data_IF_973111503745
#
_entry.id   IF_973111503745
#
_cell.length_a   1.000
_cell.length_b   1.000
_cell.length_c   1.000
_cell.angle_alpha   90.00
_cell.angle_beta   90.00
_cell.angle_gamma   90.00
#
_symmetry.space_group_name_H-M   'P 1'
#
loop_
_entity.id
_entity.type
_entity.pdbx_description
1 polymer ?
#
# COMPACT_ATOMS: atom_id res chain seq x y z
N UNK A 1 23.84 -2.27 3.45
CA UNK A 1 23.80 -1.07 4.27
C UNK A 1 25.34 -0.89 4.27
N UNK A 2 26.31 0.02 4.34
CA UNK A 2 27.42 0.35 4.11
C UNK A 2 27.84 1.39 5.13
N UNK A 3 28.06 1.66 6.33
CA UNK A 3 28.91 3.12 6.72
C UNK A 3 29.68 4.12 6.28
N UNK A 4 28.90 4.95 5.63
CA UNK A 4 29.65 5.72 4.73
C UNK A 4 30.99 6.20 6.16
N UNK A 5 32.42 6.25 5.30
CA UNK A 5 33.30 6.60 6.17
C UNK A 5 33.87 8.05 5.81
N UNK A 6 33.40 8.89 7.01
CA UNK A 6 33.33 10.55 6.90
C UNK A 6 34.61 10.80 7.16
N UNK A 7 35.80 9.96 7.79
CA UNK A 7 37.37 10.77 7.39
C UNK A 7 37.79 10.81 6.57
N UNK A 8 37.60 9.69 5.06
CA UNK A 8 38.27 10.17 3.57
C UNK A 8 37.27 11.45 3.26
N UNK A 9 36.16 11.55 3.52
CA UNK A 9 35.20 12.80 3.00
C UNK A 9 35.69 14.30 3.44
N UNK A 10 35.81 14.27 4.39
CA UNK A 10 37.21 15.64 5.01
C UNK A 10 37.85 15.70 4.86
N UNK A 11 39.22 14.54 5.04
CA UNK A 11 40.26 14.62 4.05
C UNK A 11 40.50 15.42 2.32
N UNK A 12 39.02 15.38 1.40
CA UNK A 12 39.32 15.90 0.51
C UNK A 12 38.89 17.07 0.34
N UNK A 13 38.17 17.68 1.31
CA UNK A 13 37.75 18.72 1.58
C UNK A 13 39.34 19.74 2.29
N UNK A 14 40.57 18.64 2.54
CA UNK A 14 41.42 19.16 3.04
C UNK A 14 43.08 19.27 2.02
N UNK A 15 42.93 19.28 1.14
CA UNK A 15 43.39 19.56 -0.37
C UNK A 15 45.32 18.66 -0.04
N UNK A 16 44.70 17.25 0.36
CA UNK A 16 46.19 16.49 -0.19
C UNK A 16 45.90 15.33 -1.33
N UNK A 17 47.03 15.44 -2.06
CA UNK A 17 46.88 14.99 -3.64
C UNK A 17 47.92 13.25 -3.25
N UNK A 18 46.91 12.32 -4.30
CA UNK A 18 47.52 10.91 -4.29
C UNK A 18 47.35 9.97 -2.99
N UNK A 19 46.71 8.47 -4.01
CA UNK A 19 47.13 7.64 -4.81
C UNK A 19 45.50 6.51 -4.66
N UNK A 20 45.62 6.10 -5.84
CA UNK A 20 44.54 5.49 -6.24
C UNK A 20 44.94 3.99 -6.38
N UNK A 21 45.06 3.16 -5.37
CA UNK A 21 45.29 1.51 -5.65
C UNK A 21 43.67 0.77 -5.36
N UNK A 22 43.25 0.40 -6.29
CA UNK A 22 41.67 -0.45 -6.37
C UNK A 22 42.94 -1.95 -6.02
N UNK A 23 42.01 -3.01 -5.17
CA UNK A 23 42.18 -4.04 -4.68
C UNK A 23 41.03 -4.57 -4.82
N UNK A 24 41.12 -5.52 -5.52
CA UNK A 24 39.30 -6.73 -6.65
C UNK A 24 39.62 -7.63 -5.29
N UNK A 25 38.23 -8.19 -5.18
CA UNK A 25 37.38 -9.39 -4.00
C UNK A 25 38.29 -10.05 -4.30
N UNK A 26 38.50 -11.36 -3.40
CA UNK A 26 38.79 -13.23 -4.07
C UNK A 26 38.04 -13.44 -2.61
N UNK A 27 36.96 -13.81 -2.71
CA UNK A 27 36.62 -15.30 -1.76
C UNK A 27 36.56 -16.41 -2.76
N UNK A 28 36.72 -17.44 -2.08
CA UNK A 28 37.00 -18.96 -2.91
C UNK A 28 35.64 -19.62 -2.10
N UNK A 29 35.26 -20.54 -3.37
CA UNK A 29 34.10 -21.48 -3.09
C UNK A 29 35.80 -22.34 -2.56
N UNK A 30 34.87 -23.48 -1.79
CA UNK A 30 34.77 -25.51 -1.73
C UNK A 30 34.09 -25.57 -1.46
N UNK A 31 34.09 -27.03 -1.86
CA UNK A 31 32.95 -27.87 -2.21
C UNK A 31 33.29 -28.63 -1.13
N UNK A 32 32.05 -29.66 -0.87
CA UNK A 32 31.91 -31.01 -1.01
C UNK A 32 30.97 -31.95 0.41
N UNK A 33 30.13 -32.67 -0.57
CA UNK A 33 29.73 -34.12 0.26
C UNK A 33 29.02 -34.10 1.36
N UNK A 34 27.78 -34.95 1.70
CA UNK A 34 27.05 -36.43 1.46
C UNK A 34 25.54 -36.43 2.06
N UNK A 35 25.10 -37.19 1.21
CA UNK A 35 23.53 -37.55 1.83
C UNK A 35 24.05 -38.77 2.30
N UNK A 36 22.57 -39.16 3.51
CA UNK A 36 21.91 -40.18 3.28
C UNK A 36 19.89 -40.02 3.58
N UNK A 37 19.67 -40.90 2.48
CA UNK A 37 17.97 -40.85 3.26
C UNK A 37 17.90 -41.56 4.22
N UNK A 38 16.81 -40.91 4.45
CA UNK A 38 16.11 -41.87 5.60
C UNK A 38 14.30 -41.91 5.24
N UNK A 39 13.97 -43.34 4.84
CA UNK A 39 12.58 -43.74 4.47
C UNK A 39 11.29 -43.72 5.40
N UNK A 40 10.24 -43.36 5.25
CA UNK A 40 9.02 -43.04 5.98
C UNK A 40 8.93 -44.69 7.03
N UNK A 41 7.68 -44.24 7.72
CA UNK A 41 6.58 -45.53 8.42
C UNK A 41 5.57 -45.33 8.12
N UNK A 42 4.73 -45.91 7.65
CA UNK A 42 3.10 -46.27 7.66
C UNK A 42 2.99 -46.77 9.10
N UNK A 43 1.63 -46.53 9.53
CA UNK A 43 0.98 -47.68 10.16
C UNK A 43 0.09 -48.64 9.76
N UNK A 44 -0.01 -49.65 10.30
CA UNK A 44 -0.52 -50.83 9.26
C UNK A 44 -2.12 -51.14 9.65
N UNK A 45 -2.29 -52.12 8.97
CA UNK A 45 -3.96 -52.58 8.55
C UNK A 45 -4.52 -53.26 9.92
N UNK A 46 -5.76 -53.50 10.19
CA UNK A 46 -5.77 -54.22 11.45
C UNK A 46 -7.52 -54.62 10.88
N UNK A 47 -7.62 -55.76 10.16
CA UNK A 47 -8.87 -56.91 9.90
C UNK A 47 -9.90 -56.80 11.35
N UNK A 48 -10.99 -57.03 11.02
CA UNK A 48 -11.79 -57.56 11.28
C UNK A 48 -12.84 -56.93 12.82
N UNK A 49 -14.08 -57.07 12.49
CA UNK A 49 -14.98 -56.77 14.03
C UNK A 49 -16.19 -55.06 14.24
N UNK A 50 -17.12 -55.30 13.26
CA UNK A 50 -18.56 -55.01 13.12
C UNK A 50 -18.84 -53.88 12.79
N UNK A 51 -19.81 -53.96 11.09
CA UNK A 51 -20.64 -53.16 10.97
C UNK A 51 -21.77 -52.60 11.78
N UNK A 52 -21.90 -51.70 12.58
CA UNK A 52 -23.50 -51.35 12.72
C UNK A 52 -24.03 -51.22 11.55
N UNK A 53 -25.27 -51.62 10.80
CA UNK A 53 -26.59 -51.61 10.31
C UNK A 53 -26.47 -50.01 10.29
N UNK A 54 -26.25 -49.42 9.53
CA UNK A 54 -26.95 -48.56 9.40
C UNK A 54 -27.98 -47.93 8.15
N UNK A 55 -28.81 -47.95 8.93
CA UNK A 55 -30.58 -47.74 7.74
C UNK A 55 -30.20 -46.79 6.85
N UNK A 56 -30.26 -47.25 5.81
CA UNK A 56 -30.51 -46.23 4.68
C UNK A 56 -31.71 -45.49 4.09
N UNK A 57 -31.47 -44.35 5.55
CA UNK A 57 -32.27 -43.41 5.45
C UNK A 57 -31.59 -42.09 4.52
N UNK A 58 -32.50 -42.07 3.45
CA UNK A 58 -31.91 -40.96 2.25
C UNK A 58 -32.55 -39.97 2.66
N UNK A 59 -32.76 -39.41 3.92
CA UNK A 59 -33.11 -37.78 4.47
C UNK A 59 -31.54 -37.17 3.48
N UNK A 60 -31.48 -36.15 2.38
CA UNK A 60 -30.60 -35.76 1.80
C UNK A 60 -31.38 -34.39 2.48
N UNK A 61 -30.58 -34.87 3.83
CA UNK A 61 -30.25 -32.84 4.63
C UNK A 61 -29.35 -32.35 3.83
N UNK A 62 -30.21 -31.93 2.87
CA UNK A 62 -29.76 -30.90 1.85
C UNK A 62 -29.73 -29.56 2.32
N UNK A 63 -27.96 -29.39 2.85
CA UNK A 63 -27.47 -28.71 4.02
C UNK A 63 -27.48 -27.49 2.62
N UNK A 64 -28.60 -26.26 2.82
CA UNK A 64 -28.35 -25.67 2.20
C UNK A 64 -27.66 -24.15 2.98
N UNK A 65 -26.55 -23.75 2.37
CA UNK A 65 -25.98 -22.90 2.78
C UNK A 65 -25.82 -21.44 2.34
N UNK A 66 -26.10 -20.52 3.54
CA UNK A 66 -26.62 -19.44 3.66
C UNK A 66 -26.08 -18.14 3.99
N UNK A 67 -25.91 -17.14 3.24
CA UNK A 67 -24.76 -16.12 4.29
C UNK A 67 -25.42 -16.00 5.73
N UNK A 68 -24.68 -15.55 6.72
CA UNK A 68 -24.53 -15.14 8.19
C UNK A 68 -24.85 -13.90 8.27
N UNK A 69 -24.58 -12.73 6.81
CA UNK A 69 -25.18 -11.61 7.25
C UNK A 69 -26.72 -11.27 6.76
N UNK A 70 -26.22 -12.08 5.34
CA UNK A 70 -27.61 -11.57 4.56
C UNK A 70 -28.46 -13.21 4.40
N UNK A 71 -29.31 -13.11 5.56
CA UNK A 71 -29.90 -14.42 5.79
C UNK A 71 -31.62 -13.80 5.73
N UNK A 72 -32.85 -15.09 5.73
CA UNK A 72 -34.07 -14.63 5.73
C UNK A 72 -34.43 -13.49 6.50
N UNK A 73 -33.65 -13.84 7.74
CA UNK A 73 -34.25 -13.26 9.07
C UNK A 73 -33.41 -11.96 9.23
N UNK A 74 -32.15 -11.17 8.80
CA UNK A 74 -31.39 -10.58 8.87
C UNK A 74 -32.47 -9.37 9.23
N UNK A 75 -32.22 -8.22 9.92
CA UNK A 75 -32.79 -6.96 10.28
C UNK A 75 -32.09 -6.11 9.81
N UNK A 76 -31.22 -6.20 8.11
CA UNK A 76 -31.06 -5.34 7.77
C UNK A 76 -31.85 -4.40 7.10
N UNK A 77 -33.51 -4.23 7.04
CA UNK A 77 -34.21 -3.09 6.49
C UNK A 77 -35.32 -3.35 7.45
N UNK A 78 -36.95 -2.16 6.91
CA UNK A 78 -37.90 -2.13 7.74
C UNK A 78 -38.70 -2.95 7.53
N UNK A 79 -37.85 -3.64 5.92
CA UNK A 79 -39.04 -4.40 5.19
C UNK A 79 -38.30 -5.87 5.36
N UNK A 80 -39.01 -7.33 5.17
CA UNK A 80 -38.31 -8.59 4.91
C UNK A 80 -37.59 -8.46 3.32
N UNK A 81 -36.44 -9.77 3.51
CA UNK A 81 -35.90 -9.27 2.13
C UNK A 81 -36.67 -10.03 0.94
N UNK A 82 -36.84 -9.70 -0.23
CA UNK A 82 -37.69 -9.90 -0.95
C UNK A 82 -37.03 -10.49 -2.10
N UNK A 83 -36.00 -10.47 -2.58
CA UNK A 83 -34.97 -11.25 -3.63
C UNK A 83 -33.56 -12.35 -2.79
N UNK A 84 -33.46 -13.21 -3.52
CA UNK A 84 -32.73 -14.26 -3.38
C UNK A 84 -31.67 -14.33 -3.95
N UNK A 85 -30.28 -14.28 -3.90
CA UNK A 85 -28.80 -14.71 -4.88
C UNK A 85 -28.54 -15.53 -4.37
N UNK A 86 -28.18 -16.22 -5.33
CA UNK A 86 -27.43 -17.83 -5.61
C UNK A 86 -25.95 -17.69 -6.25
N UNK A 87 -25.13 -17.72 -5.33
CA UNK A 87 -23.46 -17.63 -5.97
C UNK A 87 -23.18 -19.07 -6.75
N UNK A 88 -22.09 -18.79 -7.21
CA UNK A 88 -21.37 -19.93 -7.82
C UNK A 88 -21.17 -20.97 -7.10
N UNK A 89 -20.55 -20.62 -6.11
CA UNK A 89 -20.19 -21.92 -4.89
C UNK A 89 -21.54 -22.27 -3.93
N UNK A 90 -22.91 -21.59 -4.50
CA UNK A 90 -23.97 -22.29 -4.17
C UNK A 90 -24.16 -22.29 -3.07
N UNK A 91 -23.99 -20.86 -2.19
CA UNK A 91 -24.35 -19.97 -1.03
C UNK A 91 -25.66 -19.21 -1.41
N UNK A 92 -26.78 -18.76 -0.61
CA UNK A 92 -27.98 -18.00 -0.51
C UNK A 92 -27.48 -17.09 0.36
N UNK A 93 -27.90 -15.98 -0.67
CA UNK A 93 -28.13 -14.45 -0.51
C UNK A 93 -29.40 -13.71 -0.09
N UNK A 94 -30.19 -13.48 0.83
CA UNK A 94 -31.22 -12.93 0.83
C UNK A 94 -31.58 -11.27 1.05
N UNK A 95 -31.59 -10.32 0.12
CA UNK A 95 -31.38 -9.12 0.04
C UNK A 95 -32.82 -8.41 -0.17
N UNK A 96 -32.70 -7.08 -0.36
CA UNK A 96 -34.03 -6.45 -0.99
C UNK A 96 -33.60 -5.62 -2.14
N UNK A 97 -34.93 -6.12 -3.10
CA UNK A 97 -34.65 -6.00 -4.15
C UNK A 97 -34.60 -4.01 -4.90
N UNK A 98 -35.16 -3.57 -4.03
CA UNK A 98 -35.02 -1.78 -3.79
C UNK A 98 -33.54 -1.49 -3.48
N UNK A 99 -33.49 -1.85 -2.58
CA UNK A 99 -31.75 -1.31 -2.25
C UNK A 99 -30.34 -1.80 -2.95
N UNK A 100 -30.89 -2.97 -3.70
CA UNK A 100 -29.70 -2.98 -4.97
C UNK A 100 -30.06 -2.55 -6.14
N UNK A 101 -31.62 -1.97 -6.43
CA UNK A 101 -32.34 -1.35 -7.42
C UNK A 101 -31.42 0.00 -7.34
N UNK A 102 -31.66 0.52 -5.93
CA UNK A 102 -31.12 2.01 -5.80
C UNK A 102 -29.95 1.99 -5.82
N UNK A 103 -28.99 0.95 -5.91
CA UNK A 103 -27.43 1.09 -6.04
C UNK A 103 -26.64 0.78 -7.21
N UNK A 104 -27.65 0.33 -8.17
CA UNK A 104 -27.01 -0.05 -9.80
C UNK A 104 -27.86 0.59 -10.60
N UNK A 105 -27.26 0.84 -11.93
CA UNK A 105 -28.26 1.58 -13.00
C UNK A 105 -27.87 0.62 -14.42
N UNK A 106 -28.30 -0.35 -13.85
CA UNK A 106 -28.37 -1.77 -14.96
C UNK A 106 -29.14 -2.87 -14.74
N UNK A 107 -29.76 -2.47 -13.51
CA UNK A 107 -30.67 -3.62 -12.87
C UNK A 107 -30.67 -4.64 -12.78
N UNK A 108 -28.86 -4.67 -11.74
CA UNK A 108 -27.79 -5.88 -11.55
C UNK A 108 -27.67 -6.69 -12.81
N UNK A 109 -26.69 -5.91 -13.93
CA UNK A 109 -27.01 -6.50 -15.10
C UNK A 109 -28.45 -6.95 -15.98
N UNK A 110 -29.12 -6.88 -15.68
CA UNK A 110 -30.65 -7.32 -16.09
C UNK A 110 -31.53 -8.44 -15.41
N UNK A 111 -30.80 -8.88 -14.41
CA UNK A 111 -31.37 -9.61 -13.77
C UNK A 111 -32.62 -9.28 -12.98
N UNK A 112 -32.62 -8.22 -12.69
CA UNK A 112 -33.78 -8.06 -11.76
C UNK A 112 -34.96 -7.50 -12.41
N UNK A 113 -36.46 -8.43 -12.92
CA UNK A 113 -37.28 -8.05 -13.62
C UNK A 113 -37.89 -6.84 -13.14
N UNK A 114 -38.08 -5.59 -14.24
CA UNK A 114 -38.72 -4.38 -14.04
C UNK A 114 -40.24 -4.74 -13.83
N UNK A 115 -41.24 -3.65 -12.57
CA UNK A 115 -42.39 -3.79 -12.51
C UNK A 115 -43.24 -5.04 -13.19
N UNK A 116 -43.49 -4.85 -14.92
CA UNK A 116 -44.01 -5.79 -15.82
C UNK A 116 -44.65 -7.17 -15.48
N UNK A 117 -42.99 -8.12 -14.74
CA UNK A 117 -43.29 -8.88 -14.74
C UNK A 117 -43.10 -9.60 -13.08
N UNK A 118 -43.74 -8.67 -12.36
CA UNK A 118 -43.52 -9.08 -10.93
C UNK A 118 -44.81 -9.95 -10.26
N UNK A 119 -45.86 -10.24 -11.58
CA UNK A 119 -46.87 -11.16 -10.85
C UNK A 119 -46.36 -12.55 -11.14
N UNK A 120 -45.52 -13.27 -11.76
CA UNK A 120 -44.90 -14.67 -11.46
C UNK A 120 -43.71 -14.82 -11.14
N UNK A 121 -42.85 -13.86 -10.15
CA UNK A 121 -41.62 -14.08 -9.94
C UNK A 121 -41.30 -13.87 -8.23
N UNK A 122 -42.65 -14.45 -7.33
CA UNK A 122 -42.68 -13.82 -5.97
C UNK A 122 -41.50 -15.41 -5.10
N UNK A 123 -40.90 -16.05 -5.94
CA UNK A 123 -39.88 -16.98 -5.47
C UNK A 123 -38.54 -17.03 -6.57
N UNK A 124 -38.09 -15.77 -7.42
CA UNK A 124 -36.89 -15.65 -8.32
C UNK A 124 -35.14 -16.11 -7.58
N UNK A 125 -34.69 -17.06 -7.46
CA UNK A 125 -33.59 -17.13 -7.19
C UNK A 125 -32.93 -16.54 -8.40
N UNK A 126 -31.65 -15.77 -8.56
CA UNK A 126 -31.28 -15.06 -9.47
C UNK A 126 -29.93 -15.74 -8.96
N UNK A 127 -29.25 -16.71 -10.37
CA UNK A 127 -27.60 -16.83 -10.12
C UNK A 127 -27.12 -16.43 -10.28
N UNK A 128 -25.67 -15.92 -9.52
CA UNK A 128 -24.53 -14.79 -9.45
C UNK A 128 -23.32 -15.50 -10.23
N UNK A 129 -22.82 -15.26 -10.98
CA UNK A 129 -21.65 -16.02 -11.71
C UNK A 129 -20.16 -15.85 -10.32
N UNK A 130 -20.36 -14.33 -9.51
CA UNK A 130 -19.59 -14.58 -8.22
C UNK A 130 -19.47 -15.79 -7.47
N UNK A 131 -18.42 -16.07 -6.68
CA UNK A 131 -18.17 -17.18 -5.31
C UNK A 131 -18.54 -15.99 -4.37
N UNK A 132 -18.51 -16.84 -3.19
CA UNK A 132 -19.38 -15.76 -2.02
C UNK A 132 -18.91 -15.33 -1.76
N UNK A 133 -17.42 -15.11 -1.22
CA UNK A 133 -16.42 -14.40 -0.60
C UNK A 133 -16.37 -12.95 -1.53
N UNK A 134 -16.52 -12.89 -2.95
CA UNK A 134 -16.95 -11.12 -3.74
C UNK A 134 -17.99 -10.99 -3.57
N UNK A 135 -19.00 -11.55 -3.87
CA UNK A 135 -20.68 -11.69 -3.79
C UNK A 135 -20.59 -10.79 -2.04
N UNK A 136 -20.09 -11.47 -1.50
CA UNK A 136 -20.35 -11.17 0.19
C UNK A 136 -19.78 -9.54 -0.27
N UNK A 137 -18.99 -9.18 -0.02
CA UNK A 137 -18.38 -7.95 -0.44
C UNK A 137 -18.99 -6.65 -1.06
N UNK A 138 -19.28 -6.93 -2.37
CA UNK A 138 -20.27 -6.67 -3.74
C UNK A 138 -21.74 -5.91 -2.39
N UNK A 139 -22.26 -6.82 -1.73
CA UNK A 139 -23.14 -6.62 -1.08
C UNK A 139 -23.21 -5.34 0.09
N UNK A 140 -21.96 -5.73 0.80
CA UNK A 140 -21.70 -4.89 1.92
C UNK A 140 -21.72 -3.58 1.64
N UNK A 141 -20.72 -3.38 -0.11
CA UNK A 141 -20.45 -2.03 -0.06
C UNK A 141 -22.06 -1.33 -1.16
N UNK A 142 -23.14 -2.55 -1.04
CA UNK A 142 -24.44 -1.81 -1.73
C UNK A 142 -25.07 -1.45 -0.82
N UNK A 143 -24.94 -2.15 0.74
CA UNK A 143 -25.49 -1.83 1.82
C UNK A 143 -24.81 -1.01 2.73
N UNK A 144 -23.78 -0.07 2.14
CA UNK A 144 -22.73 0.54 3.07
C UNK A 144 -22.23 0.08 4.42
N UNK A 145 -22.36 -1.31 4.43
CA UNK A 145 -21.95 -1.90 5.73
C UNK A 145 -20.43 -2.64 5.69
N UNK A 146 -20.17 -2.22 6.78
CA UNK A 146 -18.59 -2.80 7.00
C UNK A 146 -18.46 -4.69 7.05
N UNK A 147 -17.38 -4.67 6.65
CA UNK A 147 -17.10 -6.13 5.67
C UNK A 147 -15.67 -6.93 6.59
N UNK A 148 -15.40 -6.17 7.17
CA UNK A 148 -13.85 -6.13 8.14
C UNK A 148 -14.16 -7.15 9.34
N UNK A 149 -15.31 -7.93 9.79
CA UNK A 149 -14.96 -8.87 10.48
C UNK A 149 -14.60 -10.49 9.45
N UNK A 150 -15.03 -10.20 8.18
CA UNK A 150 -14.79 -11.29 7.48
C UNK A 150 -13.10 -11.31 7.35
N UNK A 151 -12.35 -10.56 7.40
CA UNK A 151 -11.21 -10.20 6.92
C UNK A 151 -10.95 -10.44 6.01
N UNK A 152 -11.98 -10.05 5.06
CA UNK A 152 -11.04 -10.58 3.18
C UNK A 152 -9.76 -10.49 2.80
N UNK A 153 -9.49 -11.20 2.50
CA UNK A 153 -7.94 -10.45 1.73
C UNK A 153 -7.77 -9.38 0.37
N UNK A 154 -6.90 -8.89 0.89
CA UNK A 154 -6.87 -7.93 -0.53
C UNK A 154 -7.50 -8.32 -2.39
N UNK A 155 -7.09 -9.66 -2.66
CA UNK A 155 -7.18 -10.11 -3.73
C UNK A 155 -9.00 -10.10 -3.96
N UNK A 156 -9.44 -11.16 -3.02
CA UNK A 156 -11.30 -10.69 -2.81
C UNK A 156 -11.58 -8.98 -3.03
N UNK A 157 -11.00 -8.18 -2.22
CA UNK A 157 -11.51 -6.94 -2.44
C UNK A 157 -11.10 -6.00 -3.34
N UNK A 158 -9.96 -6.27 -4.06
CA UNK A 158 -9.92 -6.17 -5.46
C UNK A 158 -10.69 -6.36 -6.71
N UNK A 159 -11.12 -7.68 -6.61
CA UNK A 159 -11.85 -8.63 -7.13
C UNK A 159 -13.52 -8.16 -7.10
N UNK A 160 -14.02 -7.85 -6.30
CA UNK A 160 -15.27 -7.50 -5.92
C UNK A 160 -15.39 -5.94 -6.12
N UNK A 161 -14.21 -5.19 -6.37
CA UNK A 161 -14.57 -3.28 -6.62
C UNK A 161 -14.39 -3.50 -8.57
N UNK A 162 -13.24 -4.54 -9.11
CA UNK A 162 -13.57 -4.55 -10.39
C UNK A 162 -14.88 -5.43 -11.19
N UNK A 163 -15.85 -6.11 -10.09
CA UNK A 163 -17.31 -6.34 -10.91
C UNK A 163 -18.12 -5.56 -10.67
N UNK A 164 -18.27 -4.43 -9.59
CA UNK A 164 -19.17 -3.48 -9.47
C UNK A 164 -19.39 -2.52 -10.82
N UNK A 165 -18.96 -2.02 -11.58
CA UNK A 165 -19.26 -1.79 -13.06
C UNK A 165 -19.93 -2.67 -14.07
N UNK A 166 -19.98 -3.88 -13.73
CA UNK A 166 -20.21 -4.92 -14.37
C UNK A 166 -21.66 -5.44 -13.64
N UNK A 167 -22.18 -5.10 -12.40
CA UNK A 167 -23.64 -4.71 -11.86
C UNK A 167 -24.04 -3.45 -11.90
N UNK A 168 -23.55 -2.36 -12.75
CA UNK A 168 -24.19 -1.04 -12.79
C UNK A 168 -23.66 -0.14 -11.88
N UNK A 169 -22.84 -0.52 -10.81
CA UNK A 169 -22.60 0.04 -9.59
C UNK A 169 -21.34 0.91 -9.93
N UNK A 170 -21.50 2.67 -9.71
CA UNK A 170 -20.20 3.24 -9.86
C UNK A 170 -19.58 3.14 -8.80
N UNK A 171 -18.29 2.70 -9.04
CA UNK A 171 -17.19 2.49 -8.12
C UNK A 171 -16.73 3.82 -7.18
N UNK A 172 -16.72 5.15 -7.83
CA UNK A 172 -16.80 5.95 -7.34
C UNK A 172 -17.90 6.80 -6.21
N UNK A 173 -19.03 6.36 -6.93
CA UNK A 173 -20.29 6.74 -5.85
C UNK A 173 -19.63 5.96 -4.22
N UNK A 174 -20.21 5.11 -4.55
CA UNK A 174 -19.91 4.40 -3.32
C UNK A 174 -18.57 3.98 -2.34
N UNK A 175 -17.09 4.43 -3.13
CA UNK A 175 -16.22 4.27 -2.24
C UNK A 175 -15.43 5.51 -1.77
N UNK A 176 -15.99 6.12 -1.12
CA UNK A 176 -15.89 7.72 -0.45
C UNK A 176 -14.90 7.65 0.76
N UNK A 177 -14.09 8.85 1.24
CA UNK A 177 -13.81 8.57 2.58
C UNK A 177 -14.64 8.26 3.64
N UNK A 178 -15.84 8.31 3.80
CA UNK A 178 -16.99 8.55 4.65
C UNK A 178 -17.49 6.33 5.22
N UNK A 179 -17.28 5.58 3.86
CA UNK A 179 -17.41 4.35 3.55
C UNK A 179 -16.57 3.61 4.29
N UNK A 180 -16.93 2.56 4.85
CA UNK A 180 -16.51 1.53 5.27
C UNK A 180 -15.56 0.90 4.75
N UNK A 181 -15.71 0.37 3.15
CA UNK A 181 -14.96 -0.38 2.16
C UNK A 181 -14.01 0.69 2.03
N UNK A 182 -14.15 2.33 1.39
CA UNK A 182 -12.44 2.87 1.81
C UNK A 182 -11.45 2.32 2.85
N UNK A 183 -12.08 2.69 4.48
CA UNK A 183 -11.28 2.75 5.13
C UNK A 183 -10.55 1.22 5.06
N UNK A 184 -11.28 0.05 4.66
CA UNK A 184 -10.87 -1.14 4.99
C UNK A 184 -9.94 -1.39 3.31
N UNK A 185 -9.97 -0.80 2.55
CA UNK A 185 -8.91 -0.81 1.25
C UNK A 185 -7.77 -0.35 2.05
N UNK A 186 -7.59 1.23 2.63
CA UNK A 186 -6.83 1.81 2.76
C UNK A 186 -6.04 0.79 4.02
N UNK A 187 -6.22 0.16 4.88
CA UNK A 187 -5.68 -0.36 5.72
C UNK A 187 -4.82 -1.69 4.89
N UNK A 188 -5.02 -2.01 3.80
CA UNK A 188 -3.92 -2.60 2.90
C UNK A 188 -2.97 -1.98 2.13
N UNK A 189 -3.37 -0.95 2.50
CA UNK A 189 -1.85 0.49 1.86
C UNK A 189 -0.80 0.26 2.58
N UNK A 190 -0.48 -0.22 3.54
CA UNK A 190 1.04 -0.22 3.95
C UNK A 190 1.78 -1.22 3.55
N UNK A 191 1.11 -2.33 3.31
CA UNK A 191 1.37 -3.91 2.74
C UNK A 191 1.49 -4.15 1.48
N UNK A 192 0.69 -3.38 0.57
CA UNK A 192 0.30 -3.61 -1.16
C UNK A 192 -0.10 -2.20 -1.58
N UNK A 193 0.86 -0.96 -1.28
CA UNK A 193 0.91 0.15 -1.40
C UNK A 193 0.49 0.44 -3.29
N UNK A 194 1.12 -0.56 -4.23
CA UNK A 194 1.02 -0.11 -5.46
C UNK A 194 0.11 -1.29 -5.93
N UNK A 195 -0.56 -1.95 -5.30
CA UNK A 195 -2.00 -2.89 -6.16
C UNK A 195 -3.50 -2.09 -5.10
N UNK A 196 -3.03 -1.27 -4.18
CA UNK A 196 -4.26 -0.14 -3.43
C UNK A 196 -3.99 0.61 -4.66
N UNK A 197 -2.79 1.55 -4.70
CA UNK A 197 -2.98 2.63 -5.91
C UNK A 197 -3.37 2.67 -7.04
N UNK A 198 -2.95 1.04 -7.76
CA UNK A 198 -3.57 0.75 -8.82
C UNK A 198 -5.06 0.85 -9.24
N UNK A 199 -5.76 -0.31 -8.19
CA UNK A 199 -7.12 -0.34 -7.98
C UNK A 199 -7.82 1.19 -7.60
N UNK A 200 -7.32 1.93 -7.06
CA UNK A 200 -8.01 3.13 -7.02
C UNK A 200 -7.80 3.69 -8.47
N UNK A 201 -6.50 4.13 -8.65
CA UNK A 201 -6.45 4.71 -10.35
C UNK A 201 -7.30 3.83 -11.58
N UNK A 202 -7.58 2.67 -11.04
CA UNK A 202 -8.56 2.02 -12.31
C UNK A 202 -9.89 2.46 -12.30
N UNK A 203 -10.32 3.08 -11.37
CA UNK A 203 -11.61 3.19 -11.07
C UNK A 203 -11.88 4.54 -10.64
N UNK A 204 -10.64 5.52 -11.35
CA UNK A 204 -10.64 6.87 -10.67
C UNK A 204 -10.83 7.30 -9.27
N UNK A 205 -10.86 6.66 -8.20
CA UNK A 205 -11.14 6.88 -6.71
C UNK A 205 -9.45 7.69 -6.29
N UNK A 206 -10.00 9.47 -6.67
CA UNK A 206 -9.01 10.08 -6.25
C UNK A 206 -8.67 9.94 -4.88
N UNK A 207 -9.60 9.89 -3.47
CA UNK A 207 -8.81 10.03 -2.44
C UNK A 207 -8.51 9.16 -1.69
N UNK A 208 -8.59 7.82 -2.29
CA UNK A 208 -7.82 6.70 -1.62
C UNK A 208 -6.34 6.77 -2.49
N UNK A 209 -6.71 7.11 -3.55
CA UNK A 209 -5.17 7.11 -4.62
C UNK A 209 -4.17 8.39 -3.53
N UNK A 210 -4.77 8.79 -3.10
CA UNK A 210 -4.03 10.28 -2.43
C UNK A 210 -3.46 9.74 -1.54
N UNK A 211 -4.57 9.00 -0.66
CA UNK A 211 -3.92 8.24 0.97
C UNK A 211 -2.91 7.39 0.93
N UNK A 212 -3.36 6.39 -0.59
CA UNK A 212 -2.01 5.48 -0.59
C UNK A 212 -0.84 6.09 -0.92
N UNK A 213 -0.54 7.05 -1.98
CA UNK A 213 0.71 7.66 -2.38
C UNK A 213 1.61 7.67 -1.76
N UNK A 214 1.40 7.99 -0.45
CA UNK A 214 2.18 8.60 0.74
C UNK A 214 3.20 6.81 1.27
N UNK A 215 2.35 5.94 1.00
CA UNK A 215 3.39 4.81 0.69
C UNK A 215 3.98 4.34 -0.24
N UNK A 216 4.10 5.01 -1.29
CA UNK A 216 5.24 4.53 -2.17
C UNK A 216 6.02 5.52 -2.52
N UNK A 217 6.23 6.58 -2.04
CA UNK A 217 7.19 7.35 -1.38
C UNK A 217 8.55 6.33 -1.48
N UNK A 218 8.79 5.13 -0.55
CA UNK A 218 10.18 4.42 -1.00
C UNK A 218 10.25 3.38 -1.71
N UNK A 219 9.37 3.56 -2.97
CA UNK A 219 9.05 2.84 -4.24
C UNK A 219 9.93 3.40 -5.38
N UNK A 220 10.64 2.18 -5.99
CA UNK A 220 11.29 2.35 -6.82
C UNK A 220 10.49 2.37 -8.32
N UNK A 221 10.56 3.45 -9.07
CA UNK A 221 9.61 3.72 -9.98
C UNK A 221 10.21 3.27 -11.44
N UNK A 222 11.86 2.61 -11.33
CA UNK A 222 11.95 2.22 -12.51
C UNK A 222 11.74 0.62 -12.04
N UNK A 223 11.17 -0.01 -11.45
CA UNK A 223 10.77 -1.40 -11.56
C UNK A 223 9.63 -1.69 -11.34
N UNK A 224 8.93 -0.08 -12.28
CA UNK A 224 7.77 -0.60 -12.80
C UNK A 224 7.12 -1.03 -14.09
N UNK A 225 6.44 -1.99 -14.50
CA UNK A 225 6.44 -2.96 -15.32
C UNK A 225 5.17 -2.06 -16.34
N UNK A 226 5.46 -2.45 -17.72
CA UNK A 226 4.45 -2.05 -19.02
C UNK A 226 3.25 -2.00 -18.22
N UNK A 227 2.49 -3.58 -17.98
CA UNK A 227 1.41 -3.98 -17.23
C UNK A 227 0.85 -3.30 -16.16
N UNK A 228 1.55 -2.81 -15.10
CA UNK A 228 1.26 -1.95 -14.02
C UNK A 228 1.09 -0.47 -14.56
N UNK A 229 2.23 0.08 -15.42
CA UNK A 229 1.70 1.35 -15.64
C UNK A 229 0.31 1.63 -16.51
N UNK A 230 -0.17 0.89 -17.60
CA UNK A 230 -1.30 0.15 -18.23
C UNK A 230 -2.69 0.50 -17.42
N UNK A 231 -2.65 -0.35 -15.87
CA UNK A 231 -3.50 -0.69 -15.08
C UNK A 231 -3.32 0.32 -14.57
N UNK A 232 -2.42 1.32 -13.98
CA UNK A 232 -2.36 2.73 -13.21
C UNK A 232 -3.35 3.87 -14.61
N UNK A 233 -2.57 3.78 -15.53
CA UNK A 233 -3.00 5.06 -16.70
C UNK A 233 -2.39 5.87 -16.31
N UNK A 234 -2.35 7.17 -17.13
CA UNK A 234 -1.38 7.85 -17.83
C UNK A 234 -1.68 8.92 -17.01
N UNK A 235 -2.92 9.65 -16.42
CA UNK A 235 -3.72 10.49 -15.15
C UNK A 235 -2.23 10.32 -13.90
N UNK A 236 -3.14 8.97 -13.10
CA UNK A 236 -2.43 8.92 -12.34
C UNK A 236 -0.61 8.08 -12.11
N UNK A 237 -0.24 7.59 -13.48
CA UNK A 237 1.33 7.55 -13.31
C UNK A 237 2.10 8.86 -13.79
N UNK A 238 1.72 9.96 -14.21
CA UNK A 238 2.17 11.50 -13.92
C UNK A 238 1.98 12.02 -12.41
N UNK A 239 0.73 11.67 -11.99
CA UNK A 239 0.49 12.20 -10.43
C UNK A 239 1.74 11.53 -10.06
N UNK A 240 2.10 10.31 -9.61
CA UNK A 240 3.02 9.60 -9.33
C UNK A 240 4.53 9.93 -9.38
N UNK A 241 4.62 10.28 -10.72
CA UNK A 241 6.22 10.55 -11.02
C UNK A 241 6.82 11.77 -10.58
N UNK A 242 5.45 13.03 -10.58
CA UNK A 242 5.40 14.65 -10.63
C UNK A 242 5.53 14.59 -8.86
N UNK A 243 5.51 13.52 -7.98
CA UNK A 243 5.40 13.16 -6.74
C UNK A 243 6.32 13.03 -6.02
N UNK A 244 7.61 12.26 -6.97
CA UNK A 244 8.92 11.69 -6.43
C UNK A 244 9.85 12.71 -7.16
N UNK A 245 9.43 13.29 -8.22
CA UNK A 245 10.55 14.49 -8.66
C UNK A 245 10.58 15.49 -7.82
N UNK A 246 9.50 16.27 -7.48
CA UNK A 246 8.96 16.91 -6.93
C UNK A 246 9.48 17.13 -5.85
N UNK A 247 9.45 16.07 -4.67
CA UNK A 247 10.27 15.95 -3.60
C UNK A 247 11.35 15.45 -3.49
N UNK A 248 11.92 15.33 -4.43
CA UNK A 248 13.55 15.02 -4.47
C UNK A 248 13.83 16.33 -5.07
N UNK A 249 13.32 17.25 -6.02
CA UNK A 249 14.25 18.44 -6.00
C UNK A 249 13.31 19.55 -5.21
N UNK A 250 12.43 19.08 -4.73
CA UNK A 250 12.36 19.52 -2.99
C UNK A 250 13.65 19.82 -2.13
N UNK A 251 14.23 18.76 -1.87
CA UNK A 251 15.43 18.41 -0.92
C UNK A 251 16.66 18.93 -1.45
N UNK A 252 17.10 18.63 -2.63
CA UNK A 252 18.02 19.53 -3.33
C UNK A 252 18.23 20.94 -3.14
N UNK A 253 16.56 21.37 -3.41
CA UNK A 253 16.73 22.85 -3.30
C UNK A 253 17.15 23.35 -1.81
N UNK A 254 16.01 22.62 -0.86
CA UNK A 254 16.43 23.00 0.94
C UNK A 254 17.95 23.03 1.30
N UNK A 255 18.64 21.59 0.44
CA UNK A 255 20.07 21.44 0.71
C UNK A 255 21.05 22.61 0.48
N UNK A 256 20.73 23.03 -0.77
CA UNK A 256 21.56 24.20 -1.41
C UNK A 256 21.90 25.23 -0.32
N UNK A 257 21.07 25.90 0.68
CA UNK A 257 21.50 26.89 1.43
C UNK A 257 22.38 26.50 2.47
N UNK A 258 24.01 27.33 2.76
CA UNK A 258 24.52 26.81 3.88
C UNK A 258 24.15 27.42 4.67
N UNK A 259 24.73 26.93 6.25
CA UNK A 259 24.52 28.14 7.70
C UNK A 259 24.84 29.32 7.12
N UNK A 260 24.19 30.17 7.79
CA UNK A 260 24.34 31.58 7.66
C UNK A 260 26.02 32.26 8.19
N UNK A 261 26.43 33.34 8.12
CA UNK A 261 27.97 33.53 8.64
C UNK A 261 27.32 34.39 9.70
N UNK A 262 28.47 34.25 10.60
CA UNK A 262 28.46 35.36 11.91
C UNK A 262 29.19 36.84 11.53
N UNK A 263 29.66 37.53 12.14
CA UNK A 263 30.45 38.59 12.49
C UNK A 263 31.86 38.17 12.70
N UNK A 264 33.23 38.27 12.39
CA UNK A 264 34.33 37.64 12.46
C UNK A 264 34.51 37.92 13.99
N UNK A 265 35.31 37.14 14.88
CA UNK A 265 35.50 37.09 16.11
C UNK A 265 37.25 36.88 16.16
N UNK A 266 37.74 36.59 17.32
CA UNK A 266 39.03 36.86 17.57
C UNK A 266 39.51 35.87 17.34
N UNK A 267 38.57 34.44 17.64
CA UNK A 267 38.90 32.71 17.28
C UNK A 267 37.92 32.10 16.15
N UNK A 268 37.60 33.21 15.43
CA UNK A 268 36.77 32.53 14.34
C UNK A 268 36.63 33.32 13.25
N UNK A 269 37.67 33.08 12.21
CA UNK A 269 37.48 34.05 10.51
C UNK A 269 36.75 33.85 9.88
N UNK A 270 36.64 34.74 8.28
CA UNK A 270 36.09 34.27 7.29
C UNK A 270 36.42 32.85 6.84
N UNK A 271 37.88 32.34 7.06
CA UNK A 271 38.37 31.49 6.53
C UNK A 271 38.07 30.32 7.56
N UNK A 272 38.02 30.03 8.79
CA UNK A 272 37.12 29.00 9.67
C UNK A 272 35.33 28.61 8.88
N UNK A 273 34.87 30.14 8.92
CA UNK A 273 33.59 30.08 8.08
C UNK A 273 33.07 29.37 6.72
N UNK A 274 34.52 29.68 5.93
CA UNK A 274 34.66 29.29 4.73
C UNK A 274 34.54 27.94 4.70
N UNK A 275 35.33 26.95 5.76
CA UNK A 275 35.75 25.62 5.83
C UNK A 275 34.24 24.87 6.37
N UNK A 276 33.61 25.61 6.80
CA UNK A 276 32.11 25.17 7.57
C UNK A 276 31.53 25.06 6.36
N UNK A 277 31.33 25.94 5.24
CA UNK A 277 30.64 26.49 3.99
C UNK A 277 30.99 25.35 2.95
N UNK A 278 32.31 24.62 2.79
CA UNK A 278 32.50 23.84 2.01
C UNK A 278 32.32 22.39 2.61
N UNK A 279 32.17 22.10 4.06
CA UNK A 279 31.88 20.39 4.63
C UNK A 279 30.81 20.53 4.23
N UNK A 280 29.89 22.16 4.89
CA UNK A 280 27.94 21.61 4.62
C UNK A 280 27.93 21.16 3.14
N UNK A 281 28.41 21.92 1.48
CA UNK A 281 28.06 21.96 0.52
C UNK A 281 28.51 20.14 0.27
N UNK A 282 29.91 20.12 0.76
CA UNK A 282 29.82 18.32 0.28
C UNK A 282 29.18 17.65 1.08
N UNK A 283 28.75 17.73 2.05
CA UNK A 283 27.75 17.29 2.95
C UNK A 283 26.42 16.62 1.82
N UNK A 284 25.93 17.99 1.85
CA UNK A 284 24.61 18.64 0.57
C UNK A 284 24.72 17.35 -0.08
N UNK A 285 26.13 17.36 -1.05
CA UNK A 285 26.11 17.16 -2.61
C UNK A 285 26.18 15.24 -2.33
N UNK A 286 26.60 14.57 -1.29
CA UNK A 286 26.74 13.39 -1.05
C UNK A 286 24.52 13.24 -0.93
N UNK A 287 24.19 14.26 0.14
CA UNK A 287 22.79 13.71 0.40
C UNK A 287 21.96 14.26 -1.10
N UNK A 288 22.00 14.84 -1.67
CA UNK A 288 21.64 15.15 -3.00
C UNK A 288 21.53 14.11 -4.08
N UNK A 289 22.85 13.77 -4.57
CA UNK A 289 23.23 12.20 -5.24
C UNK A 289 21.64 11.10 -4.75
N UNK A 290 22.05 11.21 -3.70
CA UNK A 290 20.71 9.85 -2.99
C UNK A 290 19.60 10.21 -3.13
N UNK A 291 19.17 11.54 -3.54
CA UNK A 291 17.95 12.46 -3.21
C UNK A 291 16.57 11.70 -3.37
N UNK A 292 16.22 10.28 -2.22
CA UNK A 292 15.23 9.74 -2.61
C UNK A 292 14.06 10.62 -1.37
N UNK A 293 13.13 10.38 -2.20
CA UNK A 293 11.53 10.98 -1.92
C UNK A 293 11.37 10.91 -0.40
N UNK A 294 11.33 9.45 0.20
CA UNK A 294 11.11 8.53 1.36
C UNK A 294 12.39 9.18 2.61
N UNK A 295 13.35 10.01 2.26
CA UNK A 295 14.41 10.35 3.33
C UNK A 295 13.47 11.16 4.48
N UNK A 296 13.93 10.74 5.63
CA UNK A 296 12.84 11.15 7.02
C UNK A 296 13.75 12.24 7.62
N UNK A 297 12.94 12.75 8.16
CA UNK A 297 13.87 14.03 9.07
C UNK A 297 14.89 13.65 9.84
N UNK A 298 14.54 12.50 10.58
CA UNK A 298 15.46 12.03 12.09
C UNK A 298 17.37 11.58 10.77
N UNK A 299 17.06 10.94 9.68
CA UNK A 299 18.22 10.95 8.88
C UNK A 299 18.88 11.94 8.51
N UNK A 300 18.09 12.68 7.71
CA UNK A 300 18.90 14.38 7.53
C UNK A 300 19.83 15.03 8.93
N UNK A 301 19.18 15.16 9.74
CA UNK A 301 19.33 14.95 11.23
C UNK A 301 20.55 14.58 11.61
N UNK A 302 20.79 13.12 11.44
CA UNK A 302 21.79 12.21 12.29
C UNK A 302 22.61 12.52 10.67
N UNK A 303 22.99 12.69 9.86
CA UNK A 303 23.79 13.01 8.79
C UNK A 303 24.42 14.44 8.77
N UNK A 304 23.97 14.97 9.28
CA UNK A 304 24.51 16.96 8.97
C UNK A 304 25.15 17.22 10.52
N UNK A 305 24.38 16.23 12.23
CA UNK A 305 25.20 16.53 12.79
C UNK A 305 26.31 16.46 13.23
N UNK A 306 27.43 15.64 12.49
CA UNK A 306 28.53 15.40 12.56
C UNK A 306 29.51 16.42 12.34
N UNK A 307 28.87 17.23 11.37
CA UNK A 307 29.11 18.65 11.19
C UNK A 307 29.85 19.71 11.98
N UNK A 308 29.15 19.35 13.16
CA UNK A 308 28.63 20.40 14.53
C UNK A 308 30.61 19.75 15.36
N UNK A 309 30.57 18.65 15.87
CA UNK A 309 31.72 17.68 16.42
C UNK A 309 32.73 18.07 16.03
N UNK A 310 33.13 18.99 14.43
CA UNK A 310 34.66 19.50 14.12
C UNK A 310 34.74 20.88 14.22
N UNK A 311 33.63 21.71 14.75
CA UNK A 311 33.86 23.07 14.77
C UNK A 311 34.08 23.36 16.28
N UNK A 312 35.39 24.29 16.21
CA UNK A 312 35.94 24.83 17.80
C UNK A 312 34.78 25.78 18.09
N UNK A 313 34.09 26.88 17.45
CA UNK A 313 33.48 28.10 17.37
C UNK A 313 31.74 27.88 17.28
N UNK A 314 31.55 28.27 19.08
CA UNK A 314 29.94 27.93 19.28
C UNK A 314 29.03 28.64 18.36
N UNK A 315 29.58 29.62 17.68
CA UNK A 315 28.28 30.55 17.15
C UNK A 315 28.04 29.75 15.64
N UNK A 316 29.38 29.17 15.09
CA UNK A 316 29.21 28.38 14.15
C UNK A 316 28.32 27.14 14.65
N UNK A 317 28.70 26.62 15.41
CA UNK A 317 28.04 25.49 15.76
C UNK A 317 26.42 26.19 15.73
N UNK A 318 26.16 27.25 16.36
CA UNK A 318 24.59 27.50 16.72
C UNK A 318 24.07 27.69 15.37
N UNK A 319 24.78 28.53 14.49
CA UNK A 319 24.36 28.67 13.24
C UNK A 319 23.95 27.30 12.06
N UNK A 320 24.78 26.24 12.63
CA UNK A 320 24.97 25.00 11.68
C UNK A 320 23.45 24.19 12.14
N UNK A 321 23.38 24.51 13.85
CA UNK A 321 21.94 23.72 14.21
C UNK A 321 20.96 24.25 14.06
N UNK A 322 20.90 25.42 14.18
CA UNK A 322 19.69 26.43 13.81
C UNK A 322 19.08 26.21 12.10
N UNK A 323 20.58 26.00 11.25
CA UNK A 323 20.24 25.65 9.55
C UNK A 323 19.56 24.25 9.48
N UNK A 324 20.08 23.20 10.20
CA UNK A 324 19.82 21.96 10.32
C UNK A 324 18.04 21.79 10.88
N UNK A 325 18.14 22.72 11.93
CA UNK A 325 16.40 22.77 11.77
C UNK A 325 15.23 23.37 11.31
N UNK A 326 16.16 24.51 10.78
CA UNK A 326 15.30 24.48 9.54
C UNK A 326 15.21 24.17 8.71
N UNK A 327 16.01 23.06 7.98
CA UNK A 327 15.91 22.43 7.10
C UNK A 327 14.94 21.34 7.21
N UNK A 328 14.96 20.77 8.23
CA UNK A 328 13.81 19.71 8.95
C UNK A 328 12.57 20.48 9.09
N UNK A 329 12.59 21.68 9.45
CA UNK A 329 10.83 21.91 9.11
C UNK A 329 11.05 22.32 8.07
N UNK A 330 11.25 22.57 6.79
CA UNK A 330 11.08 23.14 5.23
C UNK A 330 11.22 21.78 4.96
N UNK A 331 11.50 20.39 5.32
CA UNK A 331 11.27 19.09 4.52
C UNK A 331 9.93 18.53 5.38
N UNK A 332 9.40 18.71 6.39
CA UNK A 332 8.64 18.62 6.95
C UNK A 332 7.10 18.77 6.28
N UNK A 333 7.32 19.57 5.85
CA UNK A 333 5.89 20.51 5.40
C UNK A 333 5.84 19.93 3.50
N UNK A 334 7.14 19.76 3.19
CA UNK A 334 7.02 19.05 1.87
C UNK A 334 5.57 17.93 1.43
N UNK A 335 5.08 18.51 0.26
CA UNK A 335 4.15 17.91 -0.12
C UNK A 335 4.86 16.05 -0.64
N UNK A 336 3.76 15.07 0.41
CA UNK A 336 4.05 13.48 0.67
C UNK A 336 2.63 12.53 -0.02
N UNK A 337 1.93 13.57 -0.78
CA UNK A 337 0.90 12.91 -1.11
C UNK A 337 0.66 13.04 -2.65
N UNK A 338 -0.13 12.78 -3.73
CA UNK A 338 -0.44 13.26 -4.89
C UNK A 338 -1.25 14.55 -4.79
#
# INVERSE_FOLDING_TARGET
>A
MEITNWDSVLQFASGANMDLSLQDHDFSENSTSSTPNLQVPTPPHSTDGGSPVCDDSSDHNLLVSISTTFYPGANLHSLPPDLALLSSDSVFFYVHSHTVLAASDNNLLSLIPTSSQKEQSSNMVIHVPEVSPILNVILHIIYDMSCSHYSPSFETLSAAVNRLPSYGINPHSRITPSTPIHTLLLSHAPLYPLDVYTLAAKHDLYDLAVSTSSHLLSFQLSSLTDEIAEAVGPKYLRRLFFLHIGRSDALKRILLQPPHPHAPTPWCDFTDQKTLTRAWALASAYLAWDARPDISTGFLESALAPLAEHLSCDLCKQGLNDRIKNLIVQWSVVKRTI
#
